data_IF_961065686372
#
_entry.id   IF_961065686372
#
_cell.length_a   1.000
_cell.length_b   1.000
_cell.length_c   1.000
_cell.angle_alpha   90.00
_cell.angle_beta   90.00
_cell.angle_gamma   90.00
#
_symmetry.space_group_name_H-M   'P 1'
#
loop_
_entity.id
_entity.type
_entity.pdbx_description
1 polymer ?
#
# COMPACT_ATOMS: atom_id res chain seq x y z
N UNK A 1 -2.18 -9.84 -4.43
CA UNK A 1 -2.78 -9.19 -5.37
C UNK A 1 -3.36 -10.61 -6.38
N UNK A 2 -4.53 -11.21 -6.51
CA UNK A 2 -4.97 -12.45 -7.04
C UNK A 2 -5.24 -13.55 -5.62
N UNK A 3 -5.29 -14.68 -6.14
CA UNK A 3 -5.54 -15.81 -4.76
C UNK A 3 -4.16 -15.92 -4.52
N UNK A 4 -4.06 -16.58 -3.13
CA UNK A 4 -3.24 -16.31 -2.29
C UNK A 4 -2.06 -17.66 -2.44
N UNK A 5 -0.63 -17.16 -3.00
CA UNK A 5 0.23 -18.54 -3.06
C UNK A 5 -0.15 -18.97 -4.90
N UNK A 6 -1.16 -18.01 -5.62
CA UNK A 6 -0.82 -18.48 -7.01
C UNK A 6 0.63 -17.79 -7.96
N UNK A 7 0.61 -18.19 -9.28
CA UNK A 7 1.74 -18.23 -9.83
C UNK A 7 1.82 -16.93 -10.41
N UNK A 8 0.86 -15.75 -10.59
CA UNK A 8 0.99 -14.42 -10.86
C UNK A 8 0.48 -13.56 -9.83
N UNK A 9 0.38 -14.20 -8.39
CA UNK A 9 -0.04 -13.44 -7.19
C UNK A 9 1.33 -13.01 -7.01
N UNK A 10 1.44 -11.25 -6.89
CA UNK A 10 2.03 -10.38 -6.54
C UNK A 10 1.97 -9.94 -5.27
N UNK A 11 2.90 -9.97 -4.30
CA UNK A 11 2.82 -8.83 -2.60
C UNK A 11 3.11 -7.86 -2.60
N UNK A 12 2.84 -7.10 -2.17
CA UNK A 12 3.29 -5.64 -1.89
C UNK A 12 2.78 -5.10 -0.65
N UNK A 13 3.44 -4.12 -0.37
CA UNK A 13 3.31 -3.43 1.24
C UNK A 13 2.70 -2.26 1.11
N UNK A 14 1.85 -1.69 1.38
CA UNK A 14 1.53 0.12 1.15
C UNK A 14 1.68 0.21 2.82
N UNK A 15 2.28 1.57 2.76
CA UNK A 15 2.40 2.35 4.19
C UNK A 15 1.15 3.72 3.86
N UNK A 16 0.37 3.97 4.36
CA UNK A 16 -0.90 4.57 4.47
C UNK A 16 -0.59 5.44 5.81
N UNK A 17 -1.15 6.80 5.80
CA UNK A 17 -1.45 7.30 7.23
C UNK A 17 -2.61 7.64 7.13
N UNK A 18 -3.55 6.87 6.35
CA UNK A 18 -5.56 7.46 6.24
C UNK A 18 -5.68 6.08 6.60
N UNK A 19 -6.97 5.79 7.66
CA UNK A 19 -7.99 4.81 8.33
C UNK A 19 -8.55 4.48 6.67
N UNK A 20 -9.24 5.49 6.44
CA UNK A 20 -9.71 4.85 4.86
C UNK A 20 -9.15 4.23 3.94
N UNK A 21 -7.95 4.41 3.37
CA UNK A 21 -6.96 3.51 2.49
C UNK A 21 -7.00 2.55 3.19
N UNK A 22 -6.61 2.33 4.55
CA UNK A 22 -6.26 1.23 5.00
C UNK A 22 -7.93 0.04 5.34
N UNK A 23 -9.02 0.64 5.10
CA UNK A 23 -10.25 0.03 4.99
C UNK A 23 -10.41 -0.26 3.92
N UNK A 24 -10.18 0.47 3.12
CA UNK A 24 -10.51 0.09 1.45
C UNK A 24 -9.91 -0.74 0.89
N UNK A 25 -8.52 -0.72 0.90
CA UNK A 25 -7.52 -1.96 1.03
C UNK A 25 -8.14 -3.66 1.73
N UNK A 26 -8.24 -3.51 3.08
CA UNK A 26 -8.73 -4.51 3.36
C UNK A 26 -10.32 -4.80 2.26
N UNK A 27 -11.08 -4.51 1.87
CA UNK A 27 -11.81 -4.88 1.02
C UNK A 27 -11.80 -5.52 -0.65
N UNK A 28 -10.69 -4.38 -1.00
CA UNK A 28 -9.85 -4.42 -2.58
C UNK A 28 -8.85 -5.52 -2.45
N UNK A 29 -7.99 -5.91 -1.33
CA UNK A 29 -7.56 -6.83 -1.61
C UNK A 29 -7.25 -7.63 -0.37
N UNK A 30 -6.59 -8.79 -0.75
CA UNK A 30 -5.97 -10.15 0.44
C UNK A 30 -5.53 -9.35 0.96
N UNK A 31 -5.73 -8.89 2.53
CA UNK A 31 -4.90 -8.55 3.15
C UNK A 31 -4.83 -9.25 5.03
N UNK A 32 -3.65 -9.46 5.44
CA UNK A 32 -4.00 -10.14 6.72
C UNK A 32 -2.46 -11.22 7.14
N UNK A 33 -2.67 -11.96 7.83
CA UNK A 33 -1.47 -12.75 8.39
C UNK A 33 -0.83 -13.71 7.33
N UNK A 34 -1.95 -14.23 6.39
CA UNK A 34 -2.11 -15.30 5.17
C UNK A 34 -0.87 -14.45 4.55
N UNK A 35 -0.86 -13.37 4.10
CA UNK A 35 -0.07 -12.51 3.15
C UNK A 35 1.48 -12.89 3.76
N UNK A 36 1.27 -12.09 4.94
CA UNK A 36 2.89 -11.67 5.93
C UNK A 36 3.29 -12.87 5.73
N UNK A 37 2.65 -14.48 6.10
CA UNK A 37 3.79 -15.38 6.19
C UNK A 37 4.44 -16.05 4.74
N UNK A 38 3.08 -15.73 3.82
CA UNK A 38 4.27 -15.83 2.39
C UNK A 38 5.10 -15.12 2.27
N UNK A 39 5.07 -13.33 2.57
CA UNK A 39 6.39 -13.21 2.46
C UNK A 39 7.77 -13.46 3.35
N UNK A 40 7.32 -13.82 4.58
CA UNK A 40 8.61 -14.45 5.48
C UNK A 40 9.17 -16.11 5.06
N UNK A 41 8.20 -16.62 3.93
CA UNK A 41 8.55 -17.64 3.48
C UNK A 41 9.17 -17.80 2.15
N UNK A 42 8.90 -16.24 1.22
CA UNK A 42 9.82 -16.78 -0.25
C UNK A 42 11.06 -15.73 -0.27
N UNK A 43 11.30 -15.35 0.49
CA UNK A 43 12.33 -13.69 0.76
C UNK A 43 11.92 -12.91 -0.38
N UNK A 44 10.83 -13.04 -0.89
CA UNK A 44 10.56 -12.66 -2.10
C UNK A 44 10.22 -11.13 -2.48
N UNK A 45 10.61 -10.30 -3.64
CA UNK A 45 10.69 -9.40 -3.87
C UNK A 45 9.11 -8.56 -4.09
N UNK A 46 9.01 -8.00 -2.44
CA UNK A 46 7.72 -7.11 -2.56
C UNK A 46 7.66 -5.93 -3.23
N UNK A 47 6.45 -5.72 -3.75
CA UNK A 47 5.80 -4.40 -4.13
C UNK A 47 5.91 -3.55 -2.71
N UNK A 48 6.80 -2.03 -3.19
CA UNK A 48 6.67 -1.10 -2.26
C UNK A 48 5.98 0.14 -2.30
N UNK A 49 4.93 0.01 -1.81
CA UNK A 49 3.83 1.65 -1.83
C UNK A 49 4.46 2.85 -0.90
N UNK A 50 4.20 3.70 -1.03
CA UNK A 50 3.56 4.82 -0.06
C UNK A 50 2.65 5.78 -0.58
N UNK A 51 1.91 6.01 0.60
CA UNK A 51 0.71 6.87 0.28
C UNK A 51 0.51 7.84 1.56
N UNK A 52 0.20 8.98 0.66
CA UNK A 52 0.47 9.74 2.25
C UNK A 52 -0.44 11.05 1.84
N UNK A 53 -1.95 11.30 2.95
CA UNK A 53 -2.90 12.04 2.20
C UNK A 53 -2.24 13.60 2.37
N UNK A 54 -1.11 13.91 2.90
CA UNK A 54 -0.14 15.16 2.49
C UNK A 54 -0.75 16.54 3.95
N UNK A 55 -0.84 15.97 5.14
CA UNK A 55 -1.46 16.74 5.90
C UNK A 55 -0.64 16.32 6.99
N UNK A 56 0.31 17.01 7.75
CA UNK A 56 0.99 16.31 8.95
C UNK A 56 0.28 17.23 10.52
N UNK A 57 -0.35 17.84 10.19
CA UNK A 57 -1.09 18.35 11.37
C UNK A 57 -2.53 18.36 10.83
N UNK A 58 -3.42 18.50 11.68
CA UNK A 58 -5.06 18.98 11.21
C UNK A 58 -4.88 20.40 11.29
N UNK A 59 -4.53 21.29 9.97
CA UNK A 59 -4.32 22.13 9.86
C UNK A 59 -5.90 22.38 9.10
N UNK A 60 -6.43 23.70 8.51
CA UNK A 60 -7.50 24.15 8.53
C UNK A 60 -7.44 25.01 6.83
N UNK A 61 -6.82 24.23 6.18
CA UNK A 61 -6.62 24.43 5.01
C UNK A 61 -6.94 23.81 4.00
N UNK A 62 -7.49 24.45 3.03
CA UNK A 62 -8.41 23.47 1.99
C UNK A 62 -6.98 22.79 0.92
N UNK A 63 -7.76 21.61 0.39
CA UNK A 63 -7.15 20.36 -0.06
C UNK A 63 -6.66 21.00 -1.42
N UNK A 64 -5.10 21.22 -1.57
CA UNK A 64 -4.87 22.03 -2.90
C UNK A 64 -4.77 20.68 -4.05
N UNK A 65 -4.71 18.91 -3.46
CA UNK A 65 -4.53 17.64 -4.58
C UNK A 65 -3.45 18.47 -5.32
N UNK A 66 -2.40 19.04 -4.85
CA UNK A 66 -1.14 18.27 -6.15
C UNK A 66 -0.66 17.40 -6.57
N UNK A 67 -1.56 16.82 -7.63
CA UNK A 67 -1.16 16.01 -8.25
C UNK A 67 0.31 15.11 -9.11
N UNK A 68 1.16 15.99 -8.08
CA UNK A 68 2.62 15.34 -7.94
C UNK A 68 2.82 14.83 -6.60
N UNK A 69 2.04 14.38 -5.64
CA UNK A 69 2.39 13.44 -4.28
C UNK A 69 2.38 11.94 -4.81
N UNK A 70 3.05 11.69 -5.15
CA UNK A 70 3.71 10.17 -5.42
C UNK A 70 2.34 9.23 -5.80
N UNK A 71 1.69 8.83 -7.32
CA UNK A 71 1.38 7.86 -7.33
C UNK A 71 2.32 6.92 -7.83
N UNK A 72 2.63 5.77 -7.14
CA UNK A 72 3.76 4.36 -7.51
C UNK A 72 4.75 5.08 -7.23
N UNK A 73 5.64 5.11 -6.14
CA UNK A 73 7.22 5.16 -6.39
C UNK A 73 7.27 3.50 -6.36
N UNK A 74 7.36 3.14 -7.99
CA UNK A 74 8.14 1.91 -8.75
C UNK A 74 9.19 2.22 -9.51
N UNK A 75 10.14 2.80 -8.36
CA UNK A 75 11.73 3.02 -8.96
C UNK A 75 12.31 2.13 -8.14
N UNK A 76 13.46 1.44 -8.96
CA UNK A 76 14.42 0.94 -8.36
C UNK A 76 15.41 1.96 -7.27
N UNK A 77 15.27 1.18 -6.40
CA UNK A 77 16.95 2.08 -5.28
C UNK A 77 16.60 0.56 -4.33
#
# INVERSE_FOLDING_TARGET
MGPIGGPISKVGIELTDSPYVVASMRIMTRMGKEVLSLLQKDDSNFIRALHSVGLPKPETREFMHSCRDQMVLSGPV
#
